data_IF_695093297260
#
_entry.id   IF_695093297260
#
_cell.length_a   1.000
_cell.length_b   1.000
_cell.length_c   1.000
_cell.angle_alpha   90.00
_cell.angle_beta   90.00
_cell.angle_gamma   90.00
#
_symmetry.space_group_name_H-M   'P 1'
#
loop_
_entity.id
_entity.type
_entity.pdbx_description
1 polymer ?
#
# COMPACT_ATOMS: atom_id res chain seq x y z
N UNK A 1 67.47 -14.49 -17.51
CA UNK A 1 68.20 -15.00 -18.78
C UNK A 1 69.43 -14.99 -18.88
N UNK A 2 70.46 -16.22 -19.31
CA UNK A 2 71.80 -15.97 -18.79
C UNK A 2 72.47 -14.97 -20.05
N UNK A 3 73.71 -14.27 -19.00
CA UNK A 3 74.36 -13.36 -19.28
C UNK A 3 75.59 -14.20 -20.22
N UNK A 4 75.37 -14.02 -21.89
CA UNK A 4 76.01 -14.95 -22.47
C UNK A 4 77.02 -13.71 -23.08
N UNK A 5 77.57 -12.75 -22.01
CA UNK A 5 78.74 -12.01 -22.67
C UNK A 5 80.36 -12.26 -22.85
N UNK A 6 80.61 -13.19 -22.20
CA UNK A 6 81.86 -14.03 -22.01
C UNK A 6 82.45 -14.57 -22.60
N UNK A 7 83.06 -14.05 -24.23
CA UNK A 7 83.68 -15.57 -24.77
C UNK A 7 84.97 -15.73 -24.31
N UNK A 8 85.07 -16.56 -24.83
CA UNK A 8 86.41 -18.00 -24.22
C UNK A 8 87.80 -17.16 -24.77
N UNK A 9 89.13 -16.99 -24.46
CA UNK A 9 90.36 -16.62 -24.44
C UNK A 9 91.11 -17.59 -25.61
N UNK A 10 90.95 -17.12 -26.68
CA UNK A 10 91.86 -17.87 -27.79
C UNK A 10 92.68 -16.53 -28.44
N UNK A 11 93.95 -16.19 -27.26
CA UNK A 11 95.00 -15.50 -27.65
C UNK A 11 95.71 -16.93 -27.67
N UNK A 12 95.73 -16.91 -29.18
CA UNK A 12 97.22 -17.82 -29.19
C UNK A 12 97.85 -16.82 -29.50
N UNK A 13 98.85 -16.66 -28.44
CA UNK A 13 100.29 -15.99 -28.92
C UNK A 13 101.06 -16.48 -29.58
N UNK A 14 101.72 -15.83 -31.00
CA UNK A 14 102.87 -16.03 -31.33
C UNK A 14 103.83 -16.16 -30.53
N UNK A 15 104.60 -17.88 -30.38
CA UNK A 15 105.95 -17.75 -29.73
C UNK A 15 106.85 -17.25 -30.85
N UNK A 16 108.06 -15.93 -30.56
CA UNK A 16 109.39 -15.88 -30.58
C UNK A 16 110.62 -16.66 -30.63
N UNK A 17 110.24 -17.60 -32.16
CA UNK A 17 111.78 -18.27 -31.94
C UNK A 17 112.30 -18.03 -33.08
N UNK A 18 113.59 -17.99 -33.02
CA UNK A 18 114.73 -18.11 -33.69
C UNK A 18 115.39 -17.22 -34.58
N UNK A 19 116.48 -16.00 -34.75
CA UNK A 19 117.59 -16.16 -34.98
C UNK A 19 117.70 -16.37 -36.56
N UNK A 20 118.30 -14.81 -36.84
CA UNK A 20 119.03 -15.12 -37.71
C UNK A 20 119.19 -15.52 -39.48
N UNK A 21 119.58 -14.54 -40.07
CA UNK A 21 120.04 -14.70 -41.60
C UNK A 21 119.28 -14.40 -42.91
N UNK A 22 119.87 -13.55 -43.36
CA UNK A 22 119.28 -13.21 -45.23
C UNK A 22 118.92 -14.03 -45.98
N UNK A 23 118.16 -13.59 -47.05
CA UNK A 23 117.82 -14.46 -48.15
C UNK A 23 116.35 -14.21 -48.95
N UNK A 24 115.54 -13.41 -48.74
CA UNK A 24 114.77 -13.73 -49.35
C UNK A 24 114.29 -13.81 -50.92
N UNK A 25 113.81 -15.19 -51.42
CA UNK A 25 113.40 -15.25 -52.34
C UNK A 25 112.10 -16.29 -52.86
N UNK A 26 111.75 -16.97 -51.76
CA UNK A 26 110.43 -18.14 -52.10
C UNK A 26 109.57 -17.54 -50.96
N UNK A 27 108.24 -17.11 -51.11
CA UNK A 27 107.22 -16.99 -50.48
C UNK A 27 105.97 -15.82 -51.48
N UNK A 28 106.21 -16.56 -53.09
CA UNK A 28 104.72 -16.39 -53.80
C UNK A 28 103.75 -17.30 -53.45
N UNK A 29 104.13 -19.07 -53.50
CA UNK A 29 102.82 -19.57 -53.28
C UNK A 29 101.83 -19.60 -52.27
N UNK A 30 102.11 -19.32 -51.07
CA UNK A 30 100.88 -19.10 -50.16
C UNK A 30 100.28 -17.70 -50.25
N UNK A 31 100.55 -16.96 -50.48
CA UNK A 31 99.62 -15.68 -51.25
C UNK A 31 98.55 -15.97 -52.05
N UNK A 32 98.25 -17.02 -52.91
CA UNK A 32 97.24 -17.31 -53.78
C UNK A 32 95.99 -17.66 -53.14
N UNK A 33 96.11 -18.65 -52.61
CA UNK A 33 94.82 -19.25 -51.68
C UNK A 33 94.23 -18.38 -50.50
N UNK A 34 95.27 -17.40 -49.88
CA UNK A 34 95.10 -15.98 -49.08
C UNK A 34 94.02 -15.10 -49.40
N UNK A 35 94.60 -14.70 -50.70
CA UNK A 35 93.40 -13.69 -51.67
C UNK A 35 92.28 -14.43 -52.03
N UNK A 36 91.84 -15.69 -52.67
CA UNK A 36 90.77 -16.41 -52.64
C UNK A 36 89.90 -16.03 -51.28
N UNK A 37 90.27 -16.40 -50.36
CA UNK A 37 90.02 -16.49 -48.86
C UNK A 37 89.55 -15.27 -48.74
N UNK A 38 90.87 -13.98 -48.71
CA UNK A 38 89.63 -13.10 -48.49
C UNK A 38 88.80 -12.38 -49.29
N UNK A 39 88.72 -12.71 -50.48
CA UNK A 39 87.27 -11.98 -51.52
C UNK A 39 86.01 -13.22 -51.14
N UNK A 40 86.49 -14.35 -50.72
CA UNK A 40 85.57 -14.75 -50.08
C UNK A 40 85.03 -14.38 -48.79
N UNK A 41 85.82 -14.53 -48.15
CA UNK A 41 85.65 -13.49 -46.47
C UNK A 41 85.28 -12.08 -47.12
N UNK A 42 85.36 -11.04 -47.56
CA UNK A 42 84.80 -10.34 -48.11
C UNK A 42 83.10 -9.55 -48.71
N UNK A 43 83.17 -10.77 -49.93
CA UNK A 43 81.99 -11.01 -50.17
C UNK A 43 80.70 -11.22 -49.23
N UNK A 44 81.01 -12.34 -48.08
CA UNK A 44 80.23 -13.24 -47.11
C UNK A 44 80.07 -11.88 -46.40
N UNK A 45 81.21 -11.43 -45.66
CA UNK A 45 81.29 -9.72 -44.56
C UNK A 45 80.35 -9.10 -45.21
N UNK A 46 80.22 -8.85 -46.55
CA UNK A 46 79.50 -7.72 -47.30
C UNK A 46 77.86 -7.78 -47.20
N UNK A 47 77.33 -9.53 -47.92
CA UNK A 47 76.40 -10.17 -47.90
C UNK A 47 75.91 -10.26 -47.05
N UNK A 48 76.09 -10.95 -45.56
CA UNK A 48 75.77 -10.88 -44.14
C UNK A 48 75.68 -9.21 -43.62
N UNK A 49 76.28 -8.75 -44.13
CA UNK A 49 76.30 -7.04 -43.19
C UNK A 49 74.90 -6.88 -44.21
N UNK A 50 74.65 -6.46 -45.22
CA UNK A 50 73.89 -6.46 -45.96
C UNK A 50 72.00 -7.14 -45.09
N UNK A 51 72.46 -8.33 -44.98
CA UNK A 51 71.13 -9.29 -44.58
C UNK A 51 71.01 -8.74 -42.88
N UNK A 52 71.46 -8.91 -41.98
CA UNK A 52 72.00 -8.44 -40.61
C UNK A 52 71.33 -6.33 -41.13
N UNK A 53 71.41 -5.97 -42.02
CA UNK A 53 70.98 -4.72 -41.87
C UNK A 53 69.61 -4.46 -42.17
N UNK A 54 69.33 -5.65 -43.06
CA UNK A 54 67.83 -5.72 -43.52
C UNK A 54 67.03 -5.62 -42.81
N UNK A 55 67.13 -7.15 -41.86
CA UNK A 55 66.70 -7.96 -40.42
C UNK A 55 66.79 -6.62 -39.19
N UNK A 56 67.67 -5.52 -39.13
CA UNK A 56 68.02 -4.67 -38.20
C UNK A 56 67.02 -3.57 -38.33
N UNK A 57 66.49 -3.31 -39.82
CA UNK A 57 65.81 -2.30 -40.42
C UNK A 57 64.53 -2.82 -39.79
N UNK A 58 64.26 -4.32 -40.26
CA UNK A 58 62.57 -4.64 -40.28
C UNK A 58 62.78 -4.95 -38.72
N UNK A 59 63.53 -5.39 -37.95
CA UNK A 59 63.51 -5.39 -36.22
C UNK A 59 62.83 -4.11 -35.97
N UNK A 60 63.63 -2.82 -36.38
CA UNK A 60 63.13 -1.14 -36.16
C UNK A 60 61.99 -0.93 -36.34
N UNK A 61 61.65 -1.55 -37.64
CA UNK A 61 60.59 -1.02 -37.86
C UNK A 61 59.25 -1.98 -37.14
N UNK A 62 59.23 -2.99 -36.84
CA UNK A 62 58.40 -3.74 -35.73
C UNK A 62 58.25 -3.59 -34.57
N UNK A 63 59.39 -2.64 -33.97
CA UNK A 63 59.20 -2.11 -32.99
C UNK A 63 58.65 -0.65 -32.69
N UNK A 64 59.35 -0.07 -33.33
CA UNK A 64 58.54 0.95 -34.06
C UNK A 64 57.27 1.22 -34.32
N UNK A 65 56.84 0.42 -35.00
CA UNK A 65 55.20 -0.44 -35.12
C UNK A 65 54.48 -0.66 -34.38
N UNK A 66 55.09 -1.66 -33.31
CA UNK A 66 54.16 -1.96 -31.93
C UNK A 66 54.48 -0.76 -30.79
N UNK A 67 55.29 -0.13 -30.87
CA UNK A 67 55.43 1.17 -29.81
C UNK A 67 53.90 1.96 -30.64
N UNK A 68 53.93 2.75 -31.31
CA UNK A 68 52.71 3.25 -32.05
C UNK A 68 51.58 3.00 -31.68
N UNK A 69 51.28 1.32 -32.39
CA UNK A 69 49.95 0.78 -31.68
C UNK A 69 49.51 0.79 -30.45
N UNK A 70 50.54 0.32 -29.47
CA UNK A 70 50.60 0.51 -28.21
C UNK A 70 50.14 1.95 -27.59
N UNK A 71 51.01 3.31 -28.18
CA UNK A 71 50.97 4.23 -27.58
C UNK A 71 48.70 4.36 -28.12
N UNK A 72 48.49 4.19 -29.43
CA UNK A 72 47.57 4.57 -29.85
C UNK A 72 46.36 3.74 -28.98
N UNK A 73 46.34 2.20 -28.60
CA UNK A 73 45.78 2.04 -27.63
C UNK A 73 45.46 2.60 -26.33
N UNK A 74 46.76 3.13 -26.05
CA UNK A 74 46.37 3.99 -24.32
C UNK A 74 46.10 5.04 -24.80
N UNK A 75 46.46 5.67 -25.77
CA UNK A 75 45.27 7.21 -26.25
C UNK A 75 44.52 6.86 -25.88
N UNK A 76 43.52 5.75 -27.15
CA UNK A 76 41.92 5.40 -27.41
C UNK A 76 41.47 4.85 -25.96
N UNK A 77 41.97 4.31 -24.80
CA UNK A 77 41.35 3.60 -23.32
C UNK A 77 41.53 4.90 -22.65
N UNK A 78 42.57 5.78 -22.35
CA UNK A 78 42.00 7.29 -21.87
C UNK A 78 40.79 7.54 -22.16
N UNK A 79 41.09 7.99 -23.49
CA UNK A 79 39.61 8.83 -24.12
C UNK A 79 38.48 8.70 -23.79
N UNK A 80 38.35 6.80 -23.68
CA UNK A 80 37.20 6.22 -23.56
C UNK A 80 37.10 6.07 -22.42
N UNK A 81 37.91 5.84 -21.41
CA UNK A 81 37.80 5.98 -19.91
C UNK A 81 37.19 7.43 -19.80
N UNK A 82 37.94 8.42 -20.35
CA UNK A 82 37.43 10.28 -19.62
C UNK A 82 35.76 10.05 -20.17
N UNK A 83 35.96 9.73 -21.40
CA UNK A 83 34.56 9.82 -21.92
C UNK A 83 33.44 9.03 -21.08
N UNK A 84 33.41 7.88 -20.51
CA UNK A 84 33.35 6.90 -19.66
C UNK A 84 32.75 7.49 -17.81
N UNK A 85 33.84 8.51 -17.90
CA UNK A 85 33.64 8.77 -16.67
C UNK A 85 32.63 10.60 -16.68
N UNK A 86 32.74 10.81 -17.53
CA UNK A 86 32.00 11.84 -18.15
C UNK A 86 30.33 11.69 -17.94
N UNK A 87 30.49 10.91 -18.54
CA UNK A 87 28.84 10.30 -18.92
C UNK A 87 28.09 9.97 -17.61
N UNK A 88 29.76 9.50 -16.65
CA UNK A 88 28.55 8.55 -15.26
C UNK A 88 28.25 9.99 -14.25
N UNK A 89 29.29 10.90 -14.36
CA UNK A 89 29.02 12.01 -13.58
C UNK A 89 28.09 12.73 -14.18
N UNK A 90 27.29 12.85 -15.44
CA UNK A 90 26.02 13.73 -16.03
C UNK A 90 24.67 13.10 -15.41
N UNK A 91 25.38 11.64 -15.28
CA UNK A 91 23.85 10.55 -14.91
C UNK A 91 23.84 10.59 -13.57
N UNK A 92 25.17 10.54 -12.60
CA UNK A 92 24.96 10.80 -11.04
C UNK A 92 24.24 12.21 -10.40
N UNK A 93 24.71 13.27 -11.34
CA UNK A 93 24.00 14.66 -11.45
C UNK A 93 22.50 14.21 -11.56
N UNK A 94 22.20 14.03 -12.40
CA UNK A 94 20.55 13.95 -13.25
C UNK A 94 20.09 12.94 -11.77
N UNK A 95 20.32 12.42 -11.53
CA UNK A 95 19.88 11.16 -10.48
C UNK A 95 19.34 12.20 -9.46
N UNK A 96 21.07 12.52 -8.82
CA UNK A 96 20.73 13.42 -7.25
C UNK A 96 19.71 14.95 -7.46
N UNK A 97 19.71 15.26 -9.19
CA UNK A 97 18.41 16.35 -9.16
C UNK A 97 17.10 15.81 -8.82
N UNK A 98 17.27 14.58 -9.66
CA UNK A 98 15.59 13.81 -9.60
C UNK A 98 15.65 13.48 -7.97
N UNK A 99 16.08 13.12 -7.67
CA UNK A 99 16.40 12.46 -5.87
C UNK A 99 16.26 14.15 -5.20
N UNK A 100 16.67 14.88 -5.49
CA UNK A 100 16.57 16.60 -4.44
C UNK A 100 15.15 16.95 -4.54
N UNK A 101 14.57 17.09 -6.17
CA UNK A 101 12.99 17.19 -6.38
C UNK A 101 11.92 16.77 -5.56
N UNK A 102 12.60 15.19 -6.27
CA UNK A 102 11.09 14.76 -5.39
C UNK A 102 11.32 14.48 -3.95
N UNK A 103 12.09 14.98 -3.32
CA UNK A 103 12.32 15.06 -1.70
C UNK A 103 11.49 16.06 -1.52
N UNK A 104 11.98 17.49 -1.61
CA UNK A 104 10.85 18.77 -2.14
C UNK A 104 9.81 18.74 -2.32
N UNK A 105 9.57 18.16 -3.83
CA UNK A 105 8.17 17.64 -3.99
C UNK A 105 7.22 16.98 -2.45
N UNK A 106 7.55 16.17 -1.78
CA UNK A 106 7.33 15.12 -0.81
C UNK A 106 7.41 15.96 0.31
N UNK A 107 8.10 16.69 0.51
CA UNK A 107 8.19 17.89 1.69
C UNK A 107 6.79 18.99 1.84
N UNK A 108 6.68 19.26 0.33
CA UNK A 108 5.60 19.94 0.16
C UNK A 108 3.95 19.47 0.33
N UNK A 109 4.26 18.86 -0.20
CA UNK A 109 2.71 17.59 -0.19
C UNK A 109 2.52 17.65 1.88
N UNK A 110 3.37 16.69 2.15
CA UNK A 110 3.36 16.65 3.70
C UNK A 110 3.29 18.12 4.23
N UNK A 111 3.29 18.99 4.18
CA UNK A 111 2.80 20.11 4.42
C UNK A 111 1.70 20.65 3.77
N UNK A 112 1.00 20.65 2.67
CA UNK A 112 -0.30 21.05 2.35
C UNK A 112 -1.11 20.05 3.38
N UNK A 113 -0.71 18.62 3.55
CA UNK A 113 -1.71 17.63 4.04
C UNK A 113 -1.65 17.72 5.36
N UNK A 114 -0.80 18.40 5.69
CA UNK A 114 -1.15 18.93 7.66
C UNK A 114 -1.59 19.89 7.69
N UNK A 115 -1.52 20.69 6.61
CA UNK A 115 -2.28 22.10 6.85
C UNK A 115 -3.84 21.92 6.74
N UNK A 116 -4.48 21.04 5.70
CA UNK A 116 -5.72 20.55 5.42
C UNK A 116 -6.44 20.18 6.03
N UNK A 117 -5.53 18.91 6.70
CA UNK A 117 -5.88 18.27 8.51
C UNK A 117 -5.89 18.86 9.34
N UNK A 118 -5.26 20.03 9.59
CA UNK A 118 -5.63 21.30 10.60
C UNK A 118 -6.98 21.95 10.09
N UNK A 119 -7.19 22.06 9.11
CA UNK A 119 -8.15 22.91 8.69
C UNK A 119 -9.28 22.46 8.74
N UNK A 120 -9.54 21.21 8.24
CA UNK A 120 -10.59 20.26 8.23
C UNK A 120 -11.01 19.77 10.22
N UNK A 121 -9.92 19.98 10.97
CA UNK A 121 -10.12 19.39 12.47
C UNK A 121 -10.47 20.82 13.16
N UNK A 122 -10.29 21.97 12.94
CA UNK A 122 -11.05 22.85 13.39
C UNK A 122 -12.37 23.07 12.73
N UNK A 123 -12.75 23.18 11.54
CA UNK A 123 -13.89 23.04 10.88
C UNK A 123 -14.80 22.49 11.66
N UNK A 124 -14.31 20.74 11.69
CA UNK A 124 -15.20 19.92 12.41
C UNK A 124 -15.25 20.07 14.24
N UNK A 125 -14.47 21.00 14.43
CA UNK A 125 -14.62 21.23 16.05
C UNK A 125 -15.61 22.46 16.11
N UNK A 126 -15.45 23.02 14.64
CA UNK A 126 -16.70 24.28 15.17
C UNK A 126 -17.93 23.36 14.68
N UNK A 127 -18.36 23.08 13.61
CA UNK A 127 -19.35 22.51 13.81
C UNK A 127 -20.06 21.72 15.08
N UNK A 128 -19.04 20.72 15.81
CA UNK A 128 -19.48 19.91 16.61
C UNK A 128 -19.70 20.97 18.01
N UNK A 129 -19.58 22.14 18.25
CA UNK A 129 -19.52 23.22 19.04
C UNK A 129 -21.06 24.02 18.70
N UNK A 130 -21.09 24.44 17.57
CA UNK A 130 -22.29 25.19 17.15
C UNK A 130 -23.33 24.45 16.96
N UNK A 131 -22.97 23.03 16.52
CA UNK A 131 -24.83 22.19 16.20
C UNK A 131 -25.03 21.16 17.92
N UNK A 132 -24.00 20.79 18.55
CA UNK A 132 -24.29 19.60 19.35
C UNK A 132 -25.29 20.45 20.64
N UNK A 133 -25.04 21.75 21.04
CA UNK A 133 -25.82 22.52 22.26
C UNK A 133 -27.16 22.98 21.87
N UNK A 134 -27.65 23.51 20.39
CA UNK A 134 -28.80 23.64 20.30
C UNK A 134 -29.59 22.25 19.80
N UNK A 135 -29.28 21.43 19.06
CA UNK A 135 -29.84 20.17 18.53
C UNK A 135 -30.18 19.72 20.06
N UNK A 136 -29.35 19.12 20.44
CA UNK A 136 -29.29 18.63 22.12
C UNK A 136 -30.76 19.28 23.10
N UNK A 137 -30.60 20.45 23.05
CA UNK A 137 -31.53 21.01 24.20
C UNK A 137 -32.94 21.24 23.36
N UNK A 138 -33.03 21.48 21.96
CA UNK A 138 -34.01 21.09 21.00
C UNK A 138 -35.24 19.69 21.36
N UNK A 139 -33.98 18.74 21.09
CA UNK A 139 -34.38 16.79 20.86
C UNK A 139 -35.13 16.79 22.41
N UNK A 140 -34.25 17.71 23.51
CA UNK A 140 -35.09 17.35 24.77
C UNK A 140 -35.65 18.09 25.34
N UNK A 141 -36.51 19.08 24.24
CA UNK A 141 -37.38 19.79 24.36
C UNK A 141 -38.72 18.97 24.07
N UNK A 142 -39.02 18.75 23.22
CA UNK A 142 -39.69 17.94 22.09
C UNK A 142 -39.64 16.31 22.61
N UNK A 143 -38.82 16.04 23.60
CA UNK A 143 -39.02 14.68 24.17
C UNK A 143 -40.08 15.05 25.76
N UNK A 144 -39.82 15.98 26.48
CA UNK A 144 -40.90 16.61 27.05
C UNK A 144 -41.80 16.93 26.99
N UNK A 145 -42.46 17.45 26.05
CA UNK A 145 -43.35 17.84 25.16
C UNK A 145 -44.22 16.54 24.51
N UNK A 146 -43.45 15.41 24.30
CA UNK A 146 -44.27 14.01 23.92
C UNK A 146 -44.47 13.35 25.42
N UNK A 147 -43.87 14.08 26.36
CA UNK A 147 -43.94 13.15 27.66
C UNK A 147 -45.26 12.83 27.74
N UNK A 148 -46.11 13.74 28.21
CA UNK A 148 -47.56 13.73 29.02
C UNK A 148 -48.51 13.05 27.78
N UNK A 149 -48.19 13.22 26.36
CA UNK A 149 -48.66 12.68 25.47
C UNK A 149 -48.92 10.90 25.49
N UNK A 150 -47.42 10.63 25.86
CA UNK A 150 -46.87 9.19 25.90
C UNK A 150 -47.26 8.65 27.32
N UNK A 151 -47.62 9.67 28.14
CA UNK A 151 -48.05 8.94 29.58
C UNK A 151 -49.70 8.68 29.67
N UNK A 152 -50.22 9.64 28.87
CA UNK A 152 -52.06 9.12 28.94
C UNK A 152 -51.56 8.06 27.84
N UNK A 153 -51.34 7.40 26.97
CA UNK A 153 -51.30 6.75 26.16
C UNK A 153 -51.29 5.36 26.79
N UNK A 154 -49.99 5.37 27.69
CA UNK A 154 -49.75 4.18 28.51
C UNK A 154 -50.84 3.96 29.68
N UNK A 155 -51.22 5.09 29.89
CA UNK A 155 -52.50 4.83 31.57
C UNK A 155 -53.51 3.96 30.59
N UNK A 156 -54.02 4.50 29.14
CA UNK A 156 -55.15 4.40 28.31
C UNK A 156 -55.01 2.45 28.03
N UNK A 157 -53.53 2.44 27.68
CA UNK A 157 -53.06 0.68 27.51
C UNK A 157 -53.48 -0.48 28.44
N UNK A 158 -53.07 0.34 29.52
CA UNK A 158 -53.07 -0.43 30.91
C UNK A 158 -54.68 -0.36 31.32
N UNK A 159 -55.59 0.36 30.99
CA UNK A 159 -56.78 0.35 31.55
C UNK A 159 -57.47 -0.35 30.09
N UNK A 160 -57.14 -0.90 29.03
CA UNK A 160 -57.49 -1.82 28.19
C UNK A 160 -57.23 -3.03 28.02
N UNK A 161 -55.83 -3.20 28.80
CA UNK A 161 -55.05 -4.61 29.40
C UNK A 161 -55.71 -5.26 30.55
N UNK A 162 -56.04 -4.42 31.77
CA UNK A 162 -57.44 -4.80 32.74
C UNK A 162 -58.65 -5.52 31.87
N UNK A 163 -59.04 -4.69 31.36
CA UNK A 163 -60.45 -4.80 30.81
C UNK A 163 -60.43 -6.27 30.10
N UNK A 164 -59.42 -6.37 28.53
CA UNK A 164 -58.79 -7.54 28.17
C UNK A 164 -58.85 -8.64 28.96
N UNK A 165 -57.50 -8.05 29.79
CA UNK A 165 -57.81 -9.43 31.29
C UNK A 165 -59.14 -10.00 31.53
N UNK A 166 -59.80 -9.04 32.13
CA UNK A 166 -60.98 -9.49 32.58
C UNK A 166 -61.75 -9.92 31.13
N UNK A 167 -61.80 -9.64 30.57
CA UNK A 167 -62.99 -10.30 28.92
C UNK A 167 -62.47 -11.73 29.10
N UNK A 168 -60.89 -11.95 28.90
CA UNK A 168 -60.66 -13.35 28.85
C UNK A 168 -60.86 -14.02 29.98
N UNK A 169 -60.64 -13.99 31.36
CA UNK A 169 -60.83 -14.88 32.03
C UNK A 169 -62.45 -15.31 32.22
N UNK A 170 -63.39 -13.86 31.52
CA UNK A 170 -64.98 -14.80 31.24
C UNK A 170 -64.89 -15.62 30.52
N UNK A 171 -64.28 -15.60 29.57
CA UNK A 171 -64.31 -16.14 28.32
C UNK A 171 -64.28 -17.66 28.39
N UNK A 172 -62.66 -17.92 29.28
CA UNK A 172 -62.44 -19.43 29.92
C UNK A 172 -62.98 -19.91 30.84
N UNK A 173 -63.81 -18.82 31.67
CA UNK A 173 -64.23 -19.81 32.64
C UNK A 173 -65.93 -20.22 32.29
N UNK A 174 -65.78 -20.91 32.80
CA UNK A 174 -67.30 -22.75 32.50
C UNK A 174 -68.65 -21.63 33.39
N UNK A 175 -68.11 -20.75 34.11
CA UNK A 175 -69.23 -20.43 35.77
C UNK A 175 -69.96 -19.17 35.34
N UNK A 176 -68.34 -17.70 34.62
CA UNK A 176 -68.76 -16.62 34.36
C UNK A 176 -69.54 -16.27 33.17
N UNK A 177 -70.97 -15.85 33.52
CA UNK A 177 -72.03 -15.28 32.65
C UNK A 177 -71.80 -14.91 31.10
N UNK A 178 -71.82 -15.03 29.89
CA UNK A 178 -71.22 -14.57 28.50
C UNK A 178 -71.68 -13.37 28.55
N UNK A 179 -73.01 -12.77 28.77
CA UNK A 179 -73.15 -11.30 28.82
C UNK A 179 -72.19 -10.51 28.98
N UNK A 180 -71.98 -10.64 30.09
CA UNK A 180 -71.28 -9.32 30.99
C UNK A 180 -69.52 -9.43 29.90
N UNK A 181 -69.16 -10.60 29.04
CA UNK A 181 -68.21 -10.95 27.87
C UNK A 181 -68.68 -9.98 26.93
N UNK A 182 -69.68 -9.38 26.68
CA UNK A 182 -70.22 -8.96 25.25
C UNK A 182 -70.38 -7.33 25.65
N UNK A 183 -70.63 -7.00 26.88
CA UNK A 183 -70.45 -5.79 27.30
C UNK A 183 -69.22 -4.96 27.76
N UNK A 184 -68.26 -5.80 28.14
CA UNK A 184 -67.34 -5.65 27.73
C UNK A 184 -66.25 -5.30 26.71
N UNK A 185 -66.69 -6.15 25.62
CA UNK A 185 -66.20 -6.28 24.20
C UNK A 185 -67.00 -5.09 23.45
N UNK A 186 -68.42 -4.66 23.83
CA UNK A 186 -68.88 -3.79 23.10
C UNK A 186 -68.29 -1.82 23.71
N UNK A 187 -68.05 -1.82 24.88
CA UNK A 187 -67.49 -0.81 25.94
C UNK A 187 -66.26 -0.79 25.01
N UNK A 188 -65.08 -1.73 24.85
CA UNK A 188 -63.75 -1.47 24.62
C UNK A 188 -64.16 -0.90 23.10
N UNK A 189 -65.03 -1.70 22.25
CA UNK A 189 -65.03 -1.12 20.57
C UNK A 189 -65.45 0.45 20.87
N UNK A 190 -66.43 0.50 21.38
CA UNK A 190 -66.79 2.20 21.55
C UNK A 190 -66.19 2.97 22.20
N UNK A 191 -65.11 2.83 23.25
CA UNK A 191 -63.57 3.43 23.46
C UNK A 191 -62.82 3.36 22.37
N UNK A 192 -62.42 2.83 21.90
CA UNK A 192 -61.06 3.19 20.91
C UNK A 192 -62.13 3.37 19.65
N UNK A 193 -63.49 3.95 19.35
CA UNK A 193 -63.61 4.63 18.65
C UNK A 193 -63.86 6.36 18.76
N UNK A 194 -64.41 6.19 19.66
CA UNK A 194 -64.27 7.53 21.31
C UNK A 194 -62.90 8.10 21.17
N UNK A 195 -62.04 7.66 21.73
CA UNK A 195 -61.05 7.96 22.31
C UNK A 195 -59.83 8.74 21.37
N UNK A 196 -59.35 9.52 21.45
CA UNK A 196 -58.47 10.10 20.50
C UNK A 196 -57.31 9.89 20.30
N UNK A 197 -56.95 9.18 21.60
CA UNK A 197 -55.39 8.12 22.03
C UNK A 197 -55.89 6.62 21.18
N UNK A 198 -56.98 6.10 21.47
CA UNK A 198 -57.55 4.47 20.79
C UNK A 198 -57.35 4.56 19.52
N UNK A 199 -58.08 6.18 19.16
CA UNK A 199 -57.99 6.12 17.36
C UNK A 199 -56.37 6.27 16.73
N UNK A 200 -56.09 7.35 17.52
CA UNK A 200 -54.50 7.61 16.57
C UNK A 200 -53.70 5.86 16.79
N UNK A 201 -53.79 5.26 17.87
CA UNK A 201 -53.46 4.10 18.14
C UNK A 201 -54.14 2.95 17.33
N UNK A 202 -55.00 3.00 16.19
CA UNK A 202 -55.95 2.07 15.81
C UNK A 202 -56.34 1.00 15.99
N UNK A 203 -56.85 1.41 17.62
CA UNK A 203 -56.68 0.04 18.55
C UNK A 203 -58.19 -0.75 18.17
N UNK A 204 -59.22 -0.15 17.52
CA UNK A 204 -60.22 -0.81 17.16
C UNK A 204 -60.28 -1.83 16.21
N UNK A 205 -59.48 -1.77 15.14
CA UNK A 205 -59.09 -3.15 14.09
C UNK A 205 -58.51 -4.06 15.34
N UNK A 206 -57.34 -3.82 15.69
CA UNK A 206 -56.82 -4.96 16.91
C UNK A 206 -58.10 -5.29 18.22
N UNK A 207 -58.76 -4.98 18.57
CA UNK A 207 -59.73 -5.61 19.39
C UNK A 207 -60.85 -6.35 18.33
N UNK A 208 -60.87 -5.86 17.36
CA UNK A 208 -61.91 -6.85 16.66
C UNK A 208 -61.34 -8.27 16.07
N UNK A 209 -60.35 -7.59 15.45
CA UNK A 209 -59.10 -9.30 15.42
C UNK A 209 -58.86 -10.21 16.55
N UNK A 210 -58.72 -9.75 18.06
CA UNK A 210 -58.74 -10.35 19.25
C UNK A 210 -60.11 -11.01 19.36
N UNK A 211 -61.33 -10.76 19.30
CA UNK A 211 -62.33 -11.19 19.52
C UNK A 211 -62.55 -12.32 19.16
N UNK A 212 -62.50 -12.27 17.46
CA UNK A 212 -63.09 -13.10 16.78
C UNK A 212 -61.80 -14.42 17.08
N UNK A 213 -60.51 -14.40 16.91
CA UNK A 213 -59.07 -14.94 16.92
C UNK A 213 -58.79 -15.41 18.22
N UNK A 214 -58.87 -14.87 19.30
CA UNK A 214 -58.45 -15.50 20.84
C UNK A 214 -58.74 -16.37 21.87
N UNK A 215 -59.05 -17.60 21.31
CA UNK A 215 -58.99 -18.29 21.89
C UNK A 215 -58.73 -19.21 22.74
N UNK A 216 -57.38 -18.74 23.16
CA UNK A 216 -56.00 -19.35 24.21
C UNK A 216 -56.92 -19.24 25.68
N UNK A 217 -56.43 -20.35 26.29
CA UNK A 217 -57.06 -20.37 27.40
C UNK A 217 -55.89 -20.88 28.49
N UNK A 218 -55.56 -20.73 29.70
CA UNK A 218 -54.64 -21.67 30.59
C UNK A 218 -54.75 -22.62 30.62
N UNK A 219 -55.62 -23.06 30.57
CA UNK A 219 -56.29 -24.33 31.34
C UNK A 219 -57.44 -24.26 32.43
N UNK A 220 -58.00 -25.38 32.93
CA UNK A 220 -59.22 -25.51 33.79
C UNK A 220 -58.96 -24.88 34.87
N UNK A 221 -57.70 -25.20 35.76
CA UNK A 221 -57.25 -24.88 36.38
C UNK A 221 -56.36 -23.45 36.84
N UNK A 222 -56.48 -22.86 36.18
CA UNK A 222 -55.38 -21.66 35.91
C UNK A 222 -56.31 -20.33 36.56
N UNK A 223 -55.68 -19.94 37.44
CA UNK A 223 -56.31 -18.98 38.37
C UNK A 223 -55.21 -16.94 37.81
N UNK A 224 -53.98 -17.34 36.96
CA UNK A 224 -53.50 -16.74 36.69
C UNK A 224 -54.54 -15.95 35.28
N UNK A 225 -55.05 -14.61 35.38
CA UNK A 225 -55.47 -13.83 34.39
C UNK A 225 -54.46 -13.65 33.01
N UNK A 226 -52.80 -13.34 33.46
CA UNK A 226 -52.00 -13.51 32.41
C UNK A 226 -52.45 -14.56 31.37
N UNK A 227 -52.22 -15.82 31.71
CA UNK A 227 -52.09 -16.89 30.90
C UNK A 227 -53.31 -17.29 29.90
N UNK A 228 -53.72 -16.42 29.92
CA UNK A 228 -55.12 -16.59 29.40
C UNK A 228 -55.06 -16.14 28.22
N UNK A 229 -55.44 -16.04 26.61
CA UNK A 229 -55.06 -14.84 25.37
C UNK A 229 -54.13 -15.02 25.18
N UNK A 230 -53.40 -14.99 24.11
CA UNK A 230 -52.29 -15.29 23.26
C UNK A 230 -51.79 -13.82 22.31
N UNK A 231 -53.50 -13.79 21.66
CA UNK A 231 -53.26 -12.75 20.45
C UNK A 231 -53.25 -10.88 21.18
N UNK A 232 -54.17 -11.25 22.34
CA UNK A 232 -54.96 -9.97 23.16
C UNK A 232 -53.18 -9.39 23.73
N UNK A 233 -52.31 -10.31 24.11
CA UNK A 233 -50.72 -9.87 24.93
C UNK A 233 -50.36 -9.17 23.81
N UNK A 234 -50.07 -10.03 22.61
CA UNK A 234 -49.68 -9.88 21.13
C UNK A 234 -49.73 -8.21 20.85
N UNK A 235 -50.89 -7.66 20.87
CA UNK A 235 -51.77 -6.87 20.20
C UNK A 235 -51.47 -5.89 21.51
N UNK A 236 -51.42 -6.20 22.82
CA UNK A 236 -51.45 -5.23 23.99
C UNK A 236 -49.51 -4.61 23.52
N UNK A 237 -48.98 -5.50 23.45
CA UNK A 237 -47.14 -5.19 22.93
C UNK A 237 -46.73 -4.72 21.72
N UNK A 238 -47.95 -5.08 20.63
CA UNK A 238 -47.40 -4.09 19.54
C UNK A 238 -48.00 -2.32 19.77
N UNK A 239 -49.26 -2.07 20.32
CA UNK A 239 -49.98 -1.15 20.54
C UNK A 239 -48.73 -0.24 21.87
N UNK A 240 -47.88 -0.64 22.25
CA UNK A 240 -46.84 0.01 23.48
C UNK A 240 -45.59 -0.04 22.69
N UNK A 241 -45.43 -0.65 21.52
CA UNK A 241 -44.49 -0.30 20.39
C UNK A 241 -44.52 1.07 19.75
N UNK A 242 -45.81 0.71 19.23
CA UNK A 242 -46.95 2.00 18.34
C UNK A 242 -46.84 3.27 19.51
N UNK A 243 -46.82 3.23 20.31
CA UNK A 243 -46.72 4.53 21.17
C UNK A 243 -45.17 4.87 21.33
N UNK A 244 -44.68 4.43 21.54
CA UNK A 244 -43.10 4.66 21.40
C UNK A 244 -42.52 5.22 19.89
N UNK A 245 -42.83 4.35 19.04
CA UNK A 245 -42.21 4.93 17.75
C UNK A 245 -43.31 6.32 17.50
N UNK A 246 -44.41 6.32 17.34
CA UNK A 246 -44.87 7.85 17.74
C UNK A 246 -44.24 8.52 18.03
N UNK A 247 -44.20 8.83 19.45
CA UNK A 247 -43.44 9.39 20.00
C UNK A 247 -41.79 10.24 19.50
N UNK A 248 -40.61 9.07 18.73
CA UNK A 248 -39.73 9.39 17.92
C UNK A 248 -40.19 10.01 16.84
N UNK A 249 -41.25 9.71 15.73
CA UNK A 249 -41.44 10.04 14.89
C UNK A 249 -42.27 11.74 15.41
N UNK A 250 -42.84 11.71 16.39
CA UNK A 250 -42.91 13.55 16.72
C UNK A 250 -42.02 14.05 17.15
N UNK A 251 -41.40 13.54 17.49
CA UNK A 251 -40.20 14.21 18.03
C UNK A 251 -38.85 14.67 16.60
N UNK A 252 -38.70 13.88 15.88
CA UNK A 252 -38.25 13.93 14.75
C UNK A 252 -38.55 14.56 13.77
N UNK A 253 -39.83 14.84 13.48
CA UNK A 253 -40.93 16.11 12.71
C UNK A 253 -40.49 17.34 13.36
N UNK A 254 -40.62 17.35 14.74
CA UNK A 254 -40.67 18.87 15.31
C UNK A 254 -39.22 19.24 15.22
N UNK A 255 -38.10 18.01 15.13
CA UNK A 255 -37.12 18.49 15.02
C UNK A 255 -35.96 19.01 13.37
N UNK A 256 -37.08 18.34 12.41
CA UNK A 256 -36.76 18.63 10.93
C UNK A 256 -37.30 19.65 10.52
N UNK A 257 -38.78 20.17 11.25
CA UNK A 257 -39.48 21.73 10.89
C UNK A 257 -38.88 22.75 11.48
N UNK A 258 -38.20 22.69 12.27
CA UNK A 258 -37.04 24.04 12.74
C UNK A 258 -35.99 24.21 11.77
#
# INVERSE_FOLDING_TARGET
MNNLNDPPNWNIRPNSRADGGDGSRWNYALLVPMLGLAAFRWIWSRESQKEIEKEKEACRQRTAAFQRDLEARYHATISESRRAVARLSLELEKEQNRTTSYREALISQGRKMVEEKKLLEQERAQVLQEKRQPLRSAYLSCLDKEADWQRRARLLLREFEEALAERQSIYCSLVLPRGRRLDIEKGLLVRASTDPLAVDLEMAAGLSDIFKHDTHCGGVWNTSKRQNGRLMWLYLQYWELVVELKKFKRVEKAILEK
#
